data_IF_970094540381
#
_entry.id   IF_970094540381
#
_cell.length_a   1.000
_cell.length_b   1.000
_cell.length_c   1.000
_cell.angle_alpha   90.00
_cell.angle_beta   90.00
_cell.angle_gamma   90.00
#
_symmetry.space_group_name_H-M   'P 1'
#
loop_
_entity.id
_entity.type
_entity.pdbx_description
1 polymer ?
#
# COMPACT_ATOMS: atom_id res chain seq x y z
N UNK A 1 19.51 -57.51 14.33
CA UNK A 1 18.59 -56.30 14.35
C UNK A 1 19.50 -55.35 14.10
N UNK A 2 18.92 -54.50 12.69
CA UNK A 2 20.33 -53.51 12.46
C UNK A 2 18.52 -52.20 12.36
N UNK A 3 19.96 -51.04 13.13
CA UNK A 3 18.58 -50.29 13.01
C UNK A 3 18.91 -49.02 11.52
N UNK A 4 17.51 -48.77 10.87
CA UNK A 4 17.72 -47.55 9.72
C UNK A 4 17.58 -46.59 10.94
N UNK A 5 18.71 -45.67 10.19
CA UNK A 5 19.22 -44.39 9.85
C UNK A 5 18.32 -43.51 9.36
N UNK A 6 17.35 -42.81 9.87
CA UNK A 6 16.21 -41.87 9.10
C UNK A 6 17.62 -40.40 9.33
N UNK A 7 17.83 -40.34 8.21
CA UNK A 7 18.32 -38.81 8.14
C UNK A 7 17.00 -37.94 7.43
N UNK A 8 16.90 -36.79 8.56
CA UNK A 8 16.50 -35.40 8.15
C UNK A 8 16.82 -34.60 6.62
N UNK A 9 16.01 -35.26 5.42
CA UNK A 9 16.10 -34.44 4.12
C UNK A 9 15.74 -32.53 4.90
N UNK A 10 16.72 -32.19 4.98
CA UNK A 10 16.77 -30.52 4.71
C UNK A 10 16.16 -29.44 3.24
N UNK A 11 15.13 -29.16 3.41
CA UNK A 11 14.59 -28.91 2.18
C UNK A 11 15.40 -27.51 1.91
N UNK A 12 16.30 -27.34 0.88
CA UNK A 12 16.85 -26.35 0.34
C UNK A 12 15.95 -25.89 0.01
N UNK A 13 15.43 -24.10 0.39
CA UNK A 13 14.69 -23.62 -0.35
C UNK A 13 15.48 -22.62 -1.83
N UNK A 14 15.46 -22.87 -2.90
CA UNK A 14 15.62 -22.35 -4.15
C UNK A 14 15.43 -21.11 -4.05
N UNK A 15 16.17 -20.81 -5.14
CA UNK A 15 16.44 -19.21 -5.53
C UNK A 15 14.88 -18.62 -6.34
N UNK A 16 14.39 -19.46 -6.87
CA UNK A 16 13.06 -19.05 -7.00
C UNK A 16 11.84 -18.85 -5.65
N UNK A 17 12.06 -19.31 -5.15
CA UNK A 17 10.91 -19.30 -3.65
C UNK A 17 11.44 -18.02 -2.76
N UNK A 18 12.25 -17.02 -2.87
CA UNK A 18 12.77 -15.97 -2.33
C UNK A 18 13.08 -15.22 -3.06
N UNK A 19 12.44 -14.81 -4.26
CA UNK A 19 12.07 -14.01 -5.32
C UNK A 19 10.66 -13.89 -5.55
N UNK A 20 10.08 -14.97 -5.42
CA UNK A 20 8.86 -14.92 -5.07
C UNK A 20 8.47 -14.08 -3.69
N UNK A 21 9.03 -14.45 -2.66
CA UNK A 21 8.76 -13.74 -1.34
C UNK A 21 9.24 -11.93 -1.45
N UNK A 22 10.05 -11.50 -2.29
CA UNK A 22 10.67 -10.42 -2.06
C UNK A 22 9.67 -9.59 -3.28
N UNK A 23 9.23 -10.17 -4.37
CA UNK A 23 8.25 -9.57 -4.95
C UNK A 23 6.62 -9.67 -4.20
N UNK A 24 6.52 -10.80 -3.81
CA UNK A 24 5.43 -10.93 -2.72
C UNK A 24 5.49 -9.11 -1.07
N UNK A 25 6.49 -9.21 -0.86
CA UNK A 25 7.01 -8.02 0.13
C UNK A 25 6.98 -6.33 -0.68
N UNK A 26 6.78 -6.51 -2.03
CA UNK A 26 7.02 -5.24 -3.02
C UNK A 26 5.46 -4.68 -3.27
N UNK A 27 5.04 -5.72 -3.52
CA UNK A 27 3.14 -5.50 -3.60
C UNK A 27 2.76 -5.00 -2.40
N UNK A 28 2.92 -5.83 -1.74
CA UNK A 28 2.11 -5.63 0.00
C UNK A 28 2.48 -3.68 0.39
N UNK A 29 4.17 -3.78 0.20
CA UNK A 29 4.21 -2.52 0.24
C UNK A 29 4.10 -1.41 -0.35
N UNK A 30 3.89 -1.69 -2.11
CA UNK A 30 2.99 -0.51 -3.31
C UNK A 30 2.01 -0.54 -2.43
N UNK A 31 1.14 -1.74 -2.68
CA UNK A 31 -0.39 -1.68 -1.34
C UNK A 31 -0.64 -0.63 -0.59
N UNK A 32 0.20 -1.03 0.50
CA UNK A 32 0.12 0.02 1.56
C UNK A 32 0.27 1.39 1.71
N UNK A 33 1.42 1.83 0.17
CA UNK A 33 1.57 3.32 -0.09
C UNK A 33 0.07 3.75 -0.46
N UNK A 34 -0.61 2.84 -1.78
CA UNK A 34 -1.71 2.96 -1.87
C UNK A 34 -2.89 3.90 -1.26
N UNK A 35 -2.68 2.84 -0.41
CA UNK A 35 -3.66 2.87 0.82
C UNK A 35 -3.77 4.63 1.62
N UNK A 36 -2.37 4.63 2.15
CA UNK A 36 -2.17 6.20 2.44
C UNK A 36 -2.16 7.47 1.24
N UNK A 37 -2.06 7.04 -0.04
CA UNK A 37 -2.03 7.97 -1.07
C UNK A 37 -4.08 7.97 -1.02
N UNK A 38 -4.40 7.34 -0.35
CA UNK A 38 -6.07 7.58 -0.91
C UNK A 38 -6.59 7.99 0.06
N UNK A 39 -6.21 8.08 1.61
CA UNK A 39 -6.76 8.40 2.67
C UNK A 39 -5.83 9.98 2.80
N UNK A 40 -4.88 10.21 2.09
CA UNK A 40 -4.29 11.27 2.50
C UNK A 40 -5.31 12.50 1.15
N UNK A 41 -5.76 11.66 0.04
CA UNK A 41 -6.66 12.64 -0.80
C UNK A 41 -8.15 12.71 -0.57
N UNK A 42 -8.33 12.16 0.43
CA UNK A 42 -9.66 12.05 1.08
C UNK A 42 -9.42 13.39 2.44
N UNK A 43 -8.41 13.67 3.00
CA UNK A 43 -7.65 14.31 3.89
C UNK A 43 -7.99 15.80 3.32
N UNK A 44 -7.27 16.06 2.00
CA UNK A 44 -7.25 17.28 1.22
C UNK A 44 -8.40 17.73 1.00
N UNK A 45 -9.51 16.57 0.85
CA UNK A 45 -10.99 17.13 0.53
C UNK A 45 -11.79 17.73 1.81
N UNK A 46 -10.93 16.86 2.48
CA UNK A 46 -11.64 17.77 3.94
C UNK A 46 -11.45 18.74 4.83
N UNK A 47 -10.15 18.44 4.16
CA UNK A 47 -9.23 19.83 4.74
C UNK A 47 -10.08 21.56 3.44
N UNK A 48 -10.74 20.96 2.81
CA UNK A 48 -11.07 22.07 1.74
C UNK A 48 -10.59 22.32 0.52
N UNK A 49 -9.76 21.55 0.42
CA UNK A 49 -8.84 21.56 -0.69
C UNK A 49 -9.51 20.63 -1.78
N UNK A 50 -9.18 21.93 -2.83
CA UNK A 50 -10.66 21.90 -4.05
C UNK A 50 -11.76 22.05 -4.38
N UNK A 51 -12.59 22.73 -2.94
CA UNK A 51 -13.59 23.09 -3.35
C UNK A 51 -14.50 24.16 -3.75
N UNK A 52 -15.19 23.54 -5.35
CA UNK A 52 -15.63 24.59 -6.16
C UNK A 52 -16.32 25.74 -5.35
N UNK A 53 -16.06 26.82 -5.77
CA UNK A 53 -17.17 27.70 -5.12
C UNK A 53 -18.69 27.28 -5.63
N UNK A 54 -19.46 28.23 -4.56
CA UNK A 54 -21.17 28.50 -5.37
C UNK A 54 -21.99 28.97 -5.37
N UNK A 55 -20.74 30.49 -6.25
CA UNK A 55 -21.12 31.24 -7.60
C UNK A 55 -19.87 31.21 -8.08
N UNK A 56 -20.09 31.28 -9.44
CA UNK A 56 -18.98 31.40 -10.57
C UNK A 56 -18.00 30.17 -10.15
N UNK A 57 -18.20 29.35 -10.04
CA UNK A 57 -17.75 27.56 -9.79
C UNK A 57 -17.94 27.12 -11.23
N UNK A 58 -17.29 26.37 -11.60
CA UNK A 58 -17.03 25.22 -13.06
C UNK A 58 -18.21 24.06 -12.81
N UNK A 59 -18.91 24.23 -11.37
CA UNK A 59 -19.83 22.76 -11.67
C UNK A 59 -19.17 21.36 -11.24
N UNK A 60 -19.78 20.40 -11.52
CA UNK A 60 -19.57 19.00 -11.33
C UNK A 60 -18.39 18.74 -12.14
N UNK A 61 -18.00 19.23 -13.45
CA UNK A 61 -16.33 18.94 -13.90
C UNK A 61 -15.40 19.29 -13.39
N UNK A 62 -15.71 20.94 -12.73
CA UNK A 62 -14.20 21.24 -11.70
C UNK A 62 -14.13 19.69 -10.22
N UNK A 63 -15.28 19.65 -10.07
CA UNK A 63 -14.72 18.61 -8.66
C UNK A 63 -14.69 17.56 -8.70
N UNK A 64 -14.35 16.91 -10.22
CA UNK A 64 -14.28 15.66 -10.45
C UNK A 64 -12.55 15.91 -11.08
N UNK A 65 -11.82 16.89 -11.41
CA UNK A 65 -10.94 17.52 -11.76
C UNK A 65 -10.22 17.91 -10.53
N UNK A 66 -10.90 18.53 -9.32
CA UNK A 66 -10.37 18.43 -7.94
C UNK A 66 -9.92 17.53 -7.34
N UNK A 67 -10.59 16.22 -8.35
CA UNK A 67 -10.28 14.92 -7.57
C UNK A 67 -9.48 14.40 -7.75
N UNK A 68 -8.60 14.47 -9.04
CA UNK A 68 -7.54 14.12 -9.66
C UNK A 68 -6.52 14.38 -9.44
N UNK A 69 -6.63 16.45 -8.94
CA UNK A 69 -5.65 17.01 -8.42
C UNK A 69 -5.30 16.64 -6.74
N UNK A 70 -6.28 16.46 -5.91
CA UNK A 70 -5.84 15.80 -4.82
C UNK A 70 -5.17 14.46 -4.90
N UNK A 71 -5.80 13.28 -5.77
CA UNK A 71 -4.93 12.32 -5.85
C UNK A 71 -3.91 12.46 -6.14
N UNK A 72 -3.41 13.19 -7.45
CA UNK A 72 -1.65 13.24 -7.14
C UNK A 72 -1.12 14.04 -6.13
N UNK A 73 -1.62 15.22 -5.75
CA UNK A 73 -0.91 15.97 -4.14
C UNK A 73 -0.59 15.05 -3.01
N UNK A 74 -1.41 14.02 -2.90
CA UNK A 74 -1.61 12.80 -2.01
C UNK A 74 -0.12 11.95 -2.68
N UNK A 75 -0.50 12.02 -3.70
CA UNK A 75 0.66 10.94 -4.19
C UNK A 75 2.33 11.37 -3.88
N UNK A 76 2.49 12.59 -4.12
CA UNK A 76 3.49 13.68 -4.31
C UNK A 76 3.81 13.47 -2.54
N UNK A 77 2.74 13.63 -1.46
CA UNK A 77 3.34 13.61 -0.21
C UNK A 77 3.73 12.23 0.23
N UNK A 78 3.09 11.15 -0.30
CA UNK A 78 3.77 9.59 0.28
C UNK A 78 4.94 9.26 -0.65
N UNK A 79 5.53 10.09 -1.75
CA UNK A 79 6.45 10.04 -2.40
C UNK A 79 7.60 10.59 -1.65
N UNK A 80 7.11 11.75 -1.08
CA UNK A 80 8.32 12.83 -0.15
C UNK A 80 8.22 11.93 1.21
N UNK A 81 7.51 10.43 1.63
CA UNK A 81 7.60 10.55 3.16
C UNK A 81 6.23 9.94 3.36
N UNK A 82 5.27 10.54 3.19
CA UNK A 82 3.87 10.46 3.32
C UNK A 82 3.57 11.16 5.34
N UNK A 83 2.70 10.49 6.29
CA UNK A 83 2.51 10.69 7.00
C UNK A 83 2.86 9.39 8.04
N UNK A 84 3.43 8.38 7.08
CA UNK A 84 3.98 7.29 8.19
C UNK A 84 2.83 5.91 7.96
N UNK A 85 1.49 6.44 7.83
CA UNK A 85 0.34 5.14 7.53
C UNK A 85 1.09 4.13 6.73
N UNK A 86 1.73 4.33 5.38
CA UNK A 86 1.68 3.07 4.53
C UNK A 86 2.69 1.93 5.46
N UNK A 87 3.95 2.51 6.62
CA UNK A 87 4.33 1.78 6.89
C UNK A 87 3.59 0.54 7.93
N UNK A 88 2.26 1.23 9.02
CA UNK A 88 1.78 0.24 9.83
C UNK A 88 0.48 -0.49 9.14
N UNK A 89 0.33 0.28 8.02
CA UNK A 89 -0.47 -0.88 7.18
C UNK A 89 -0.06 -1.73 6.05
N UNK A 90 1.38 -2.02 5.44
CA UNK A 90 2.27 -3.04 5.23
C UNK A 90 2.41 -4.04 6.35
N UNK A 91 2.75 -3.81 7.56
CA UNK A 91 2.75 -4.52 8.23
C UNK A 91 1.75 -5.64 8.89
N UNK A 92 0.66 -5.03 9.11
CA UNK A 92 -0.83 -5.51 9.00
C UNK A 92 -1.14 -6.46 7.70
N UNK A 93 -0.80 -5.94 6.46
CA UNK A 93 -1.18 -6.82 5.08
C UNK A 93 0.14 -7.99 5.33
N UNK A 94 1.38 -7.70 5.84
CA UNK A 94 2.10 -8.87 6.05
C UNK A 94 1.86 -10.32 6.72
N UNK A 95 1.41 -9.51 8.14
CA UNK A 95 0.88 -10.66 8.85
C UNK A 95 -0.59 -11.52 8.44
N UNK A 96 -1.16 -10.56 7.54
CA UNK A 96 -2.58 -11.36 7.36
C UNK A 96 -2.12 -12.14 5.93
N UNK A 97 -0.89 -11.95 5.13
CA UNK A 97 -0.42 -12.83 4.49
C UNK A 97 0.00 -14.17 4.72
N UNK A 98 0.85 -13.95 5.99
CA UNK A 98 1.76 -14.60 6.43
C UNK A 98 0.63 -15.78 7.17
N UNK A 99 -0.62 -15.77 7.36
CA UNK A 99 -1.95 -16.34 8.12
C UNK A 99 -1.86 -16.42 9.52
N UNK A 100 -1.23 -14.91 9.93
CA UNK A 100 -1.15 -15.12 11.33
C UNK A 100 -2.17 -13.53 12.30
N UNK A 101 -3.29 -13.88 11.50
CA UNK A 101 -4.82 -13.26 11.63
C UNK A 101 -5.38 -13.85 12.63
#
# INVERSE_FOLDING_TARGET
MQGIATTPTSLTTGPAAARNAAQQEKRLHQAARELETSFLAEMLKSAGLGQTPEAFGGGAGEDQFASFLRLEQAREMVNAGGIGLAQSLFEALKERADGNA
#
